data_IF_947277457964
#
_entry.id   IF_947277457964
#
_cell.length_a   1.000
_cell.length_b   1.000
_cell.length_c   1.000
_cell.angle_alpha   90.00
_cell.angle_beta   90.00
_cell.angle_gamma   90.00
#
_symmetry.space_group_name_H-M   'P 1'
#
loop_
_entity.id
_entity.type
_entity.pdbx_description
1 polymer ?
#
# COMPACT_ATOMS: atom_id res chain seq x y z
N UNK A 1 12.92 -17.34 -9.45
CA UNK A 1 13.35 -18.37 -8.89
C UNK A 1 13.13 -18.00 -7.27
N UNK A 2 13.62 -16.21 -6.93
CA UNK A 2 13.21 -15.90 -5.68
C UNK A 2 11.66 -15.74 -5.61
N UNK A 3 10.81 -15.08 -6.68
CA UNK A 3 9.63 -14.68 -6.63
C UNK A 3 8.64 -16.01 -5.97
N UNK A 4 8.93 -16.91 -6.80
CA UNK A 4 8.05 -18.20 -6.33
C UNK A 4 7.96 -18.74 -4.71
N UNK A 5 9.15 -18.23 -4.10
CA UNK A 5 9.61 -18.57 -2.85
C UNK A 5 8.81 -17.53 -1.73
N UNK A 6 9.07 -16.39 -1.70
CA UNK A 6 8.59 -15.05 -1.27
C UNK A 6 7.14 -15.03 -1.63
N UNK A 7 6.35 -15.64 -2.67
CA UNK A 7 4.48 -15.55 -3.13
C UNK A 7 4.05 -16.39 -1.70
N UNK A 8 4.94 -17.46 -1.44
CA UNK A 8 3.96 -18.58 -0.30
C UNK A 8 4.38 -17.98 0.82
N UNK A 9 4.76 -16.56 0.85
CA UNK A 9 5.30 -16.38 2.10
C UNK A 9 4.65 -15.10 2.85
N UNK A 10 3.99 -14.67 1.70
CA UNK A 10 2.89 -13.27 2.16
C UNK A 10 2.14 -12.94 3.17
N UNK A 11 2.44 -12.59 4.12
CA UNK A 11 1.48 -12.48 5.05
C UNK A 11 1.84 -10.75 5.75
N UNK A 12 1.02 -10.48 6.26
CA UNK A 12 0.15 -8.92 7.26
C UNK A 12 1.83 -8.21 7.44
N UNK A 13 2.59 -9.03 8.28
CA UNK A 13 4.01 -8.43 8.12
C UNK A 13 5.30 -8.37 7.24
N UNK A 14 5.30 -8.52 6.21
CA UNK A 14 5.90 -8.65 5.49
C UNK A 14 5.00 -7.95 3.66
N UNK A 15 4.23 -8.37 3.45
CA UNK A 15 3.43 -7.80 2.25
C UNK A 15 3.73 -6.42 1.71
N UNK A 16 4.08 -5.72 2.68
CA UNK A 16 4.46 -4.32 2.35
C UNK A 16 6.45 -4.17 1.42
N UNK A 17 6.98 -4.94 3.27
CA UNK A 17 8.47 -4.99 2.67
C UNK A 17 8.28 -5.76 0.99
N UNK A 18 7.49 -6.50 0.90
CA UNK A 18 7.43 -7.69 -0.56
C UNK A 18 7.31 -6.95 -1.65
N UNK A 19 5.93 -6.36 -1.68
CA UNK A 19 5.62 -5.30 -2.46
C UNK A 19 6.61 -4.26 -2.71
N UNK A 20 7.31 -3.34 -1.65
CA UNK A 20 8.69 -2.75 -2.05
C UNK A 20 9.21 -2.96 -2.97
N UNK A 21 10.16 -4.21 -2.61
CA UNK A 21 10.91 -5.53 -3.33
C UNK A 21 10.40 -5.43 -4.89
N UNK A 22 9.44 -5.97 -4.95
CA UNK A 22 8.91 -6.24 -6.08
C UNK A 22 8.62 -5.17 -6.73
N UNK A 23 9.08 -3.81 -6.49
CA UNK A 23 8.58 -2.57 -7.30
C UNK A 23 9.92 -2.30 -7.43
N UNK A 24 11.25 -2.29 -6.94
CA UNK A 24 12.34 -2.25 -6.77
C UNK A 24 12.80 -3.00 -7.42
N UNK A 25 12.82 -4.37 -8.25
CA UNK A 25 13.48 -4.78 -9.12
C UNK A 25 12.76 -5.29 -10.39
N UNK A 26 11.37 -4.55 -10.20
CA UNK A 26 10.22 -4.62 -11.79
C UNK A 26 9.77 -5.99 -11.72
N UNK A 27 9.65 -6.63 -10.51
CA UNK A 27 8.93 -7.76 -10.58
C UNK A 27 7.69 -7.92 -10.37
N UNK A 28 7.00 -7.58 -11.70
CA UNK A 28 5.40 -7.23 -11.70
C UNK A 28 4.25 -8.23 -11.51
N UNK A 29 4.77 -9.63 -11.64
CA UNK A 29 4.00 -10.76 -10.85
C UNK A 29 3.89 -10.83 -9.30
N UNK A 30 5.25 -10.60 -9.01
CA UNK A 30 5.53 -10.68 -7.20
C UNK A 30 4.62 -9.23 -6.92
N UNK A 31 4.78 -8.07 -7.53
CA UNK A 31 4.18 -6.90 -7.02
C UNK A 31 2.28 -7.08 -7.08
N UNK A 32 1.75 -7.58 -8.27
CA UNK A 32 0.19 -8.18 -8.49
C UNK A 32 -0.27 -8.93 -7.19
N UNK A 33 0.74 -10.21 -6.86
CA UNK A 33 0.20 -10.67 -5.86
C UNK A 33 0.43 -10.06 -4.19
N UNK A 34 1.38 -9.68 -4.40
CA UNK A 34 1.44 -8.86 -2.50
C UNK A 34 0.18 -7.58 -2.91
N UNK A 35 -0.12 -7.19 -3.89
CA UNK A 35 -1.08 -5.80 -3.92
C UNK A 35 -2.47 -6.67 -3.90
N UNK A 36 -2.54 -8.08 -3.95
CA UNK A 36 -3.88 -8.60 -4.04
C UNK A 36 -4.02 -9.32 -2.61
N UNK A 37 -3.01 -9.71 -2.36
CA UNK A 37 -2.70 -9.80 -0.95
C UNK A 37 -2.86 -8.85 0.34
N UNK A 38 -2.30 -7.87 0.01
CA UNK A 38 -2.65 -6.05 0.45
C UNK A 38 -3.81 -5.67 0.76
N UNK A 39 -4.66 -5.55 -0.56
CA UNK A 39 -6.61 -5.39 -0.87
C UNK A 39 -6.56 -6.42 0.33
N UNK A 40 -6.84 -7.82 0.44
CA UNK A 40 -7.69 -8.73 0.91
C UNK A 40 -7.65 -8.29 2.15
N UNK A 41 -6.53 -7.98 2.65
CA UNK A 41 -6.18 -8.29 4.28
C UNK A 41 -6.08 -6.41 5.00
N UNK A 42 -6.52 -5.68 4.02
CA UNK A 42 -6.46 -4.42 3.95
C UNK A 42 -6.65 -4.16 5.46
N UNK A 43 -7.33 -4.24 6.08
CA UNK A 43 -7.92 -3.82 7.52
C UNK A 43 -6.60 -4.50 8.39
N UNK A 44 -5.34 -5.24 8.41
CA UNK A 44 -4.74 -6.02 9.62
C UNK A 44 -3.56 -5.04 8.97
N UNK A 45 -3.00 -4.41 8.10
CA UNK A 45 -1.98 -3.88 7.58
C UNK A 45 -1.27 -2.73 8.85
N UNK A 46 -0.32 -3.06 9.01
CA UNK A 46 0.34 -1.67 10.03
C UNK A 46 0.72 -0.62 9.41
N UNK A 47 -0.25 0.47 8.97
CA UNK A 47 0.07 1.45 8.38
C UNK A 47 1.28 2.58 9.15
N UNK A 48 1.56 2.32 10.09
CA UNK A 48 2.33 3.18 11.26
C UNK A 48 3.85 2.93 10.95
N UNK A 49 3.93 1.51 9.91
CA UNK A 49 4.88 1.20 9.55
C UNK A 49 6.15 1.41 9.14
N UNK A 50 7.59 1.74 9.18
CA UNK A 50 8.23 2.27 8.13
C UNK A 50 8.01 1.72 6.45
N UNK A 51 7.49 0.66 6.45
CA UNK A 51 7.32 0.51 4.97
C UNK A 51 6.63 0.49 4.29
N UNK A 52 5.50 1.18 5.05
CA UNK A 52 4.03 2.01 4.46
C UNK A 52 4.43 3.42 4.59
N UNK A 53 4.53 3.64 5.86
CA UNK A 53 4.96 5.56 5.41
C UNK A 53 5.70 6.26 4.51
N UNK A 54 6.72 5.08 3.84
CA UNK A 54 8.18 5.39 2.91
C UNK A 54 7.10 4.89 1.13
N UNK A 55 5.99 4.32 1.58
CA UNK A 55 5.25 4.39 0.13
C UNK A 55 5.53 5.48 -1.07
N UNK A 56 5.79 5.03 -2.06
CA UNK A 56 5.92 6.23 -2.89
C UNK A 56 4.18 6.77 -3.58
N UNK A 57 4.31 7.87 -3.87
CA UNK A 57 2.47 8.25 -4.66
C UNK A 57 2.15 7.31 -5.46
N UNK A 58 3.56 7.41 -6.43
CA UNK A 58 3.01 5.96 -7.45
C UNK A 58 2.10 5.02 -6.67
N UNK A 59 2.72 4.02 -5.61
CA UNK A 59 2.29 2.98 -4.63
C UNK A 59 0.96 3.40 -4.38
N UNK A 60 0.62 4.56 -3.69
CA UNK A 60 -0.51 5.17 -2.76
C UNK A 60 -1.38 5.34 -3.92
N UNK A 61 -1.55 5.39 -5.28
CA UNK A 61 -2.71 5.88 -5.95
C UNK A 61 -2.84 4.25 -6.71
N UNK A 62 -2.33 3.42 -6.39
CA UNK A 62 -2.39 2.29 -6.95
C UNK A 62 -2.99 1.19 -5.95
N UNK A 63 -2.52 1.35 -4.41
CA UNK A 63 -3.44 0.81 -3.40
C UNK A 63 -4.62 1.78 -3.32
N UNK A 64 -5.20 2.58 -3.57
CA UNK A 64 -5.87 3.22 -2.86
C UNK A 64 -6.91 3.83 -3.89
N UNK A 65 -6.95 4.22 -5.16
CA UNK A 65 -7.26 4.07 -6.61
C UNK A 65 -8.45 2.14 -6.79
N UNK A 66 -8.20 1.49 -5.98
CA UNK A 66 -8.56 0.33 -6.52
C UNK A 66 -10.03 -0.16 -5.68
N UNK A 67 -11.23 -0.65 -6.34
CA UNK A 67 -12.16 -0.98 -6.14
C UNK A 67 -12.27 -2.45 -5.34
N UNK A 68 -11.15 -2.92 -5.40
CA UNK A 68 -10.69 -4.07 -4.89
C UNK A 68 -10.34 -4.27 -3.47
N UNK A 69 -10.04 -3.11 -2.73
CA UNK A 69 -9.71 -2.74 -1.42
C UNK A 69 -10.89 -3.47 -0.36
N UNK A 70 -10.19 -4.79 0.41
CA UNK A 70 -12.03 -5.43 1.36
C UNK A 70 -11.66 -4.65 2.51
N UNK A 71 -12.38 -3.41 2.79
CA UNK A 71 -13.01 -2.92 3.81
C UNK A 71 -14.55 -3.12 4.29
N UNK A 72 -14.19 -3.45 5.90
CA UNK A 72 -15.87 -3.22 6.73
C UNK A 72 -16.08 -1.83 7.39
N UNK A 73 -14.78 -0.98 7.19
CA UNK A 73 -15.59 0.67 7.34
C UNK A 73 -14.98 1.50 6.37
N UNK A 74 -15.17 2.72 6.02
CA UNK A 74 -14.76 3.28 4.96
C UNK A 74 -13.23 3.66 6.24
N UNK A 75 -13.51 4.33 7.65
CA UNK A 75 -12.25 5.02 7.98
C UNK A 75 -10.93 4.56 7.97
N UNK A 76 -10.95 2.99 7.62
CA UNK A 76 -9.76 2.49 7.70
C UNK A 76 -8.76 3.16 6.64
N UNK A 77 -9.63 3.27 5.50
CA UNK A 77 -9.21 3.98 4.36
C UNK A 77 -8.38 5.64 4.83
N UNK A 78 -9.60 5.95 5.07
CA UNK A 78 -9.12 7.46 5.84
C UNK A 78 -7.80 7.70 6.68
N UNK A 79 -8.19 6.80 7.70
CA UNK A 79 -6.93 6.12 8.19
C UNK A 79 -5.75 6.44 8.15
N UNK A 80 -5.63 5.35 7.01
CA UNK A 80 -4.22 4.85 6.71
C UNK A 80 -3.78 5.53 5.47
N UNK A 81 -4.24 6.55 4.22
CA UNK A 81 -4.26 7.89 3.73
C UNK A 81 -3.55 8.92 4.41
N UNK A 82 -4.28 9.27 5.73
CA UNK A 82 -4.37 10.33 6.85
C UNK A 82 -2.33 10.22 7.58
N UNK A 83 -1.72 8.76 8.14
CA UNK A 83 -1.08 8.48 8.39
C UNK A 83 0.05 8.42 7.20
N UNK A 84 0.09 7.94 6.15
CA UNK A 84 1.16 8.47 4.90
C UNK A 84 1.28 9.87 4.31
N UNK A 85 -0.11 10.68 4.91
CA UNK A 85 0.02 11.98 4.42
C UNK A 85 1.05 12.84 5.51
N UNK A 86 0.98 12.68 6.63
CA UNK A 86 1.10 13.52 8.17
C UNK A 86 2.66 13.34 8.32
N UNK A 87 2.88 12.14 7.94
CA UNK A 87 4.86 11.37 7.80
C UNK A 87 5.22 12.81 7.09
N UNK A 88 4.43 13.16 5.81
CA UNK A 88 5.48 14.31 4.89
C UNK A 88 4.12 15.04 4.31
N UNK A 89 3.65 15.96 5.33
CA UNK A 89 2.43 17.31 4.62
C UNK A 89 3.41 17.65 3.73
N UNK A 90 4.38 18.46 4.26
CA UNK A 90 4.97 19.69 3.54
C UNK A 90 5.05 18.91 2.08
N UNK A 91 5.43 17.83 1.54
CA UNK A 91 5.83 16.91 0.34
C UNK A 91 4.30 16.31 -0.49
N UNK A 92 3.44 15.86 0.26
CA UNK A 92 2.33 14.84 0.43
C UNK A 92 1.22 15.57 0.01
N UNK A 93 0.84 16.81 0.78
CA UNK A 93 -0.11 17.84 0.85
C UNK A 93 -0.96 18.01 -1.48
N UNK A 94 -0.08 18.40 -1.86
CA UNK A 94 -0.50 18.62 -2.60
C UNK A 94 -0.77 17.59 -3.93
N UNK A 95 -0.10 16.57 -3.71
CA UNK A 95 -0.41 15.01 -4.17
C UNK A 95 -1.66 14.97 -3.72
N UNK A 96 -1.98 14.91 -2.61
CA UNK A 96 -3.62 14.61 -1.54
C UNK A 96 -4.45 15.27 -2.20
N UNK A 97 -4.24 16.25 -2.02
CA UNK A 97 -5.70 17.24 -2.95
C UNK A 97 -5.97 16.82 -4.18
N UNK A 98 -5.05 16.89 -4.96
CA UNK A 98 -5.02 16.48 -6.24
C UNK A 98 -5.68 15.25 -6.60
N UNK A 99 -5.57 14.10 -5.93
CA UNK A 99 -5.73 12.71 -6.22
C UNK A 99 -7.15 12.11 -5.08
N UNK A 100 -7.27 12.57 -4.40
CA UNK A 100 -8.07 12.35 -3.10
C UNK A 100 -9.20 13.69 -2.88
N UNK A 101 -9.21 14.94 -3.44
CA UNK A 101 -10.32 15.59 -3.48
C UNK A 101 -11.94 15.00 -3.34
N UNK A 102 -12.01 14.10 -3.47
CA UNK A 102 -13.40 13.76 -3.23
C UNK A 102 -13.95 12.46 -2.09
N UNK A 103 -12.69 12.55 -1.55
CA UNK A 103 -12.90 11.66 -0.13
C UNK A 103 -13.11 13.50 0.89
#
# INVERSE_FOLDING_TARGET
>A
MMSLRLEGTLCTDNVLKIMNLAHLFDDEPLFKKAILFLWHEFQLIDYFSSDFVNLTTKQITKIFQSDQINISQERVVLEAILVWLCHDVTRRMEFFKNTFSIL
#
